data_IF_758032143834
#
_entry.id   IF_758032143834
#
_cell.length_a   1.000
_cell.length_b   1.000
_cell.length_c   1.000
_cell.angle_alpha   90.00
_cell.angle_beta   90.00
_cell.angle_gamma   90.00
#
_symmetry.space_group_name_H-M   'P 1'
#
loop_
_entity.id
_entity.type
_entity.pdbx_description
1 polymer ?
#
# COMPACT_ATOMS: atom_id res chain seq x y z
N UNK A 1 4.47 4.55 2.19
CA UNK A 1 4.41 4.91 0.92
C UNK A 1 2.99 4.63 0.27
N UNK A 2 3.31 5.54 -0.78
CA UNK A 2 2.16 5.81 -1.64
C UNK A 2 2.82 6.50 -3.53
N UNK A 3 2.12 5.27 -4.11
CA UNK A 3 2.46 5.67 -5.52
C UNK A 3 1.73 6.25 -5.96
N UNK A 4 1.76 6.77 -7.36
CA UNK A 4 1.04 6.41 -8.46
C UNK A 4 1.37 5.64 -9.47
N UNK A 5 0.67 4.81 -10.04
CA UNK A 5 1.01 4.14 -11.13
C UNK A 5 0.28 3.99 -12.80
N UNK A 6 0.82 3.38 -13.55
CA UNK A 6 0.85 3.45 -14.85
C UNK A 6 0.02 1.88 -15.06
N UNK A 7 -1.82 2.06 -15.40
CA UNK A 7 -2.36 0.84 -15.22
C UNK A 7 -3.91 0.45 -15.07
N UNK A 8 -4.03 -0.41 -14.02
CA UNK A 8 -5.55 -0.72 -14.19
C UNK A 8 -5.82 0.02 -12.59
N UNK A 9 -4.83 0.08 -11.54
CA UNK A 9 -4.87 0.74 -10.60
C UNK A 9 -4.30 2.20 -10.76
N UNK A 10 -5.00 3.28 -10.16
CA UNK A 10 -3.97 4.68 -10.15
C UNK A 10 -3.17 4.83 -8.97
N UNK A 11 -3.18 4.11 -7.93
CA UNK A 11 -2.51 4.35 -6.46
C UNK A 11 -2.13 3.29 -6.30
N UNK A 12 -1.15 3.07 -5.60
CA UNK A 12 -0.51 1.55 -4.87
C UNK A 12 -0.26 2.47 -3.24
N UNK A 13 -0.85 1.83 -1.93
CA UNK A 13 -0.57 2.42 -0.95
C UNK A 13 0.22 1.36 0.29
N UNK A 14 1.12 1.72 0.86
CA UNK A 14 1.45 0.51 1.61
C UNK A 14 0.83 1.18 3.11
N UNK A 15 0.46 0.26 3.91
CA UNK A 15 -0.66 0.99 5.08
C UNK A 15 0.31 -0.37 6.04
N UNK A 16 0.57 0.51 7.14
CA UNK A 16 0.68 -0.31 8.69
C UNK A 16 0.08 0.27 9.43
N UNK A 17 -0.53 -1.05 10.46
CA UNK A 17 -1.34 -0.89 11.21
C UNK A 17 -1.06 -1.93 12.28
N UNK A 18 -1.69 -1.31 13.70
CA UNK A 18 -1.62 -2.15 15.08
C UNK A 18 -1.79 -3.39 14.49
N UNK A 19 -3.09 -3.69 14.70
CA UNK A 19 -3.95 -4.97 14.13
C UNK A 19 -4.84 -4.68 13.33
N UNK A 20 -5.59 -6.25 13.13
CA UNK A 20 -6.71 -6.00 12.02
C UNK A 20 -7.93 -4.98 12.30
N UNK A 21 -8.37 -4.62 13.43
CA UNK A 21 -8.94 -3.75 13.91
C UNK A 21 -8.56 -1.99 13.39
N UNK A 22 -7.85 -2.11 13.81
CA UNK A 22 -6.85 -0.59 13.21
C UNK A 22 -7.27 -0.50 11.47
N UNK A 23 -6.83 -1.48 10.92
CA UNK A 23 -6.68 -1.37 9.58
C UNK A 23 -8.37 -1.16 9.12
N UNK A 24 -8.79 -2.09 9.66
CA UNK A 24 -10.19 -2.20 9.14
C UNK A 24 -11.33 -1.24 9.28
N UNK A 25 -10.69 -0.18 10.42
CA UNK A 25 -11.29 1.24 10.73
C UNK A 25 -11.02 2.31 9.84
N UNK A 26 -9.73 2.40 9.66
CA UNK A 26 -9.13 2.74 9.01
C UNK A 26 -9.28 3.10 7.23
N UNK A 27 -9.66 1.86 6.52
CA UNK A 27 -10.15 1.10 5.32
C UNK A 27 -11.44 1.42 5.07
N UNK A 28 -12.60 1.54 6.47
CA UNK A 28 -13.48 1.38 5.95
C UNK A 28 -13.96 3.19 6.20
N UNK A 29 -13.69 4.20 7.25
CA UNK A 29 -14.06 5.00 7.94
C UNK A 29 -13.03 6.41 7.07
N UNK A 30 -12.15 6.13 6.81
CA UNK A 30 -10.87 7.04 6.38
C UNK A 30 -11.20 6.77 4.43
N UNK A 31 -10.68 5.81 4.47
CA UNK A 31 -9.72 5.58 2.72
C UNK A 31 -10.99 5.34 2.64
N UNK A 32 -11.88 5.12 2.17
CA UNK A 32 -13.40 4.11 1.19
C UNK A 32 -14.21 5.36 1.33
N UNK A 33 -13.86 6.68 1.92
CA UNK A 33 -14.65 7.74 2.03
C UNK A 33 -13.91 8.44 1.53
N UNK A 34 -13.12 8.53 1.02
CA UNK A 34 -12.25 9.84 0.81
C UNK A 34 -12.70 10.78 -0.49
N UNK A 35 -13.34 11.68 -0.64
CA UNK A 35 -13.36 12.13 -1.85
C UNK A 35 -12.23 12.17 -2.58
N UNK A 36 -12.60 11.60 -4.17
CA UNK A 36 -12.05 10.77 -5.36
C UNK A 36 -11.28 9.06 -4.86
N UNK A 37 -11.62 8.50 -4.20
CA UNK A 37 -12.00 7.05 -3.95
C UNK A 37 -13.15 6.52 -4.38
N UNK A 38 -12.90 5.54 -5.95
CA UNK A 38 -13.74 5.40 -6.37
C UNK A 38 -13.67 3.75 -5.97
N UNK A 39 -12.83 3.14 -5.83
CA UNK A 39 -13.32 1.63 -5.36
C UNK A 39 -11.25 1.27 -4.59
N UNK A 40 -11.18 0.73 -3.56
CA UNK A 40 -10.04 -0.22 -3.22
C UNK A 40 -10.12 -1.03 -3.15
N UNK A 41 -8.63 -1.96 -3.68
CA UNK A 41 -8.63 -3.61 -3.20
C UNK A 41 -7.45 -3.60 -2.50
N UNK A 42 -7.61 -4.18 -1.68
CA UNK A 42 -6.45 -4.51 -0.85
C UNK A 42 -5.58 -6.04 -1.03
N UNK A 43 -4.37 -5.76 -0.61
CA UNK A 43 -3.59 -6.72 -0.49
C UNK A 43 -2.83 -7.33 1.34
N UNK A 44 -2.80 -8.10 1.76
CA UNK A 44 -1.77 -8.74 3.05
C UNK A 44 -0.94 -9.19 3.19
N UNK A 45 0.39 -8.54 3.46
CA UNK A 45 1.04 -8.98 3.50
C UNK A 45 1.86 -10.53 4.64
N UNK A 46 1.61 -11.30 4.39
CA UNK A 46 2.28 -12.27 5.15
C UNK A 46 3.65 -12.34 5.54
N UNK A 47 4.94 -12.52 4.34
CA UNK A 47 6.27 -12.62 4.57
C UNK A 47 6.53 -11.98 3.45
N UNK A 48 7.69 -11.22 3.91
CA UNK A 48 8.54 -10.20 2.88
C UNK A 48 9.94 -11.38 2.79
N UNK A 49 10.32 -11.41 1.46
CA UNK A 49 11.45 -12.20 1.11
C UNK A 49 12.53 -11.63 0.84
N UNK A 50 12.14 -10.26 0.68
CA UNK A 50 13.41 -9.10 0.53
C UNK A 50 12.66 -8.16 0.63
N UNK A 51 13.61 -7.35 1.71
CA UNK A 51 13.67 -6.08 2.28
C UNK A 51 15.46 -5.37 2.31
N UNK A 52 15.44 -5.18 1.25
CA UNK A 52 17.08 -4.33 1.49
C UNK A 52 16.79 -3.22 1.08
N UNK A 53 17.47 -1.90 1.79
CA UNK A 53 17.58 -1.03 0.83
C UNK A 53 18.14 -0.75 -0.31
N UNK A 54 18.40 -0.06 -1.49
CA UNK A 54 19.53 0.83 -2.48
C UNK A 54 19.11 0.09 -3.89
N UNK A 55 19.85 0.67 -5.03
CA UNK A 55 19.17 0.04 -6.15
C UNK A 55 20.85 -1.11 -6.64
N UNK A 56 20.20 -2.15 -7.31
CA UNK A 56 21.33 -2.88 -7.69
C UNK A 56 22.26 -2.09 -9.20
N UNK A 57 23.26 -1.50 -8.41
CA UNK A 57 24.38 -0.92 -9.29
C UNK A 57 26.02 -1.82 -9.33
N UNK A 58 26.18 -2.16 -10.38
CA UNK A 58 27.16 -2.42 -10.06
C UNK A 58 28.19 -1.43 -9.66
N UNK A 59 29.66 -1.91 -9.20
CA UNK A 59 30.42 -1.42 -8.79
C UNK A 59 31.42 -0.94 -9.90
N UNK A 60 31.63 0.57 -10.44
CA UNK A 60 32.22 1.13 -11.28
C UNK A 60 33.30 0.79 -11.19
#
# INVERSE_FOLDING_TARGET
>A
ECHMLAGETDFILKIVAKDWDSYQNFLTHELTTAPNVTSVKSSLAIRSSKDVPGVPIDEA
#
